data_IF_553045933976
#
_entry.id   IF_553045933976
#
_cell.length_a   1.000
_cell.length_b   1.000
_cell.length_c   1.000
_cell.angle_alpha   90.00
_cell.angle_beta   90.00
_cell.angle_gamma   90.00
#
_symmetry.space_group_name_H-M   'P 1'
#
loop_
_entity.id
_entity.type
_entity.pdbx_description
1 polymer ?
#
# COMPACT_ATOMS: atom_id res chain seq x y z
N UNK A 1 32.63 47.25 -11.82
CA UNK A 1 33.61 48.75 -10.99
C UNK A 1 32.45 48.64 -9.74
N UNK A 2 32.98 48.17 -8.72
CA UNK A 2 33.09 48.13 -7.33
C UNK A 2 33.48 47.28 -6.43
N UNK A 3 34.41 47.11 -6.06
CA UNK A 3 35.09 46.42 -5.01
C UNK A 3 34.42 46.20 -3.66
N UNK A 4 34.17 45.73 -2.89
CA UNK A 4 34.08 45.17 -1.07
C UNK A 4 34.30 44.08 -0.47
N UNK A 5 36.19 44.11 -0.63
CA UNK A 5 36.18 43.82 0.76
C UNK A 5 35.75 42.60 2.18
N UNK A 6 36.76 41.85 1.80
CA UNK A 6 37.05 40.52 2.85
C UNK A 6 37.42 41.37 3.84
N UNK A 7 36.97 40.88 5.36
CA UNK A 7 37.22 41.15 6.53
C UNK A 7 37.39 39.72 7.36
N UNK A 8 38.83 39.25 7.52
CA UNK A 8 39.50 38.23 8.00
C UNK A 8 39.69 38.67 10.03
N UNK A 9 39.03 38.29 10.72
CA UNK A 9 38.99 38.64 12.07
C UNK A 9 39.63 37.27 12.69
N UNK A 10 41.07 37.07 13.36
CA UNK A 10 41.69 36.49 13.99
C UNK A 10 41.93 37.02 15.46
N UNK A 11 41.14 35.85 16.44
CA UNK A 11 41.91 36.35 18.03
C UNK A 11 41.60 34.84 18.71
N UNK A 12 41.87 34.09 19.17
CA UNK A 12 43.40 34.34 19.97
C UNK A 12 43.33 32.94 21.17
N UNK A 13 44.40 32.04 20.88
CA UNK A 13 44.57 31.23 21.70
C UNK A 13 44.79 31.50 23.25
N UNK A 14 44.24 30.68 24.34
CA UNK A 14 44.77 30.64 25.73
C UNK A 14 45.13 29.48 26.25
N UNK A 15 46.26 29.25 26.42
CA UNK A 15 46.48 27.81 27.38
C UNK A 15 46.30 28.11 28.76
N UNK A 16 45.81 27.04 29.11
CA UNK A 16 45.73 26.76 30.87
C UNK A 16 46.72 26.00 31.62
N UNK A 17 47.70 25.46 31.68
CA UNK A 17 48.04 24.26 31.81
C UNK A 17 48.15 23.80 33.59
N UNK A 18 47.72 22.96 34.56
CA UNK A 18 48.09 22.74 36.08
C UNK A 18 47.23 21.66 36.18
N UNK A 19 48.03 20.52 36.31
CA UNK A 19 48.40 20.38 37.78
C UNK A 19 48.02 18.46 37.94
N UNK A 20 48.67 17.79 37.95
CA UNK A 20 48.97 16.36 38.66
C UNK A 20 48.85 15.91 39.81
N UNK A 21 47.73 15.38 40.22
CA UNK A 21 47.89 14.41 41.09
C UNK A 21 47.37 12.60 40.89
N UNK A 22 48.61 12.05 41.24
CA UNK A 22 48.64 10.48 41.57
C UNK A 22 47.80 9.81 42.53
N UNK A 23 46.90 9.05 42.00
CA UNK A 23 46.34 8.04 42.92
C UNK A 23 46.24 6.88 41.87
N UNK A 24 46.90 5.64 42.40
CA UNK A 24 47.43 4.49 42.38
C UNK A 24 46.15 3.49 43.15
N UNK A 25 45.45 3.18 42.20
CA UNK A 25 43.76 1.72 42.80
C UNK A 25 43.70 0.60 41.75
N UNK A 26 44.18 -0.74 42.24
CA UNK A 26 44.20 -1.50 41.37
C UNK A 26 42.97 -2.23 41.07
N UNK A 27 43.39 -2.40 39.69
CA UNK A 27 42.45 -4.25 39.21
C UNK A 27 40.74 -4.37 39.66
N UNK A 28 40.12 -4.03 38.54
CA UNK A 28 39.24 -5.39 38.53
C UNK A 28 38.59 -4.83 36.59
N UNK A 29 39.36 -5.66 36.08
CA UNK A 29 38.72 -5.90 34.24
C UNK A 29 37.09 -6.72 34.48
N UNK A 30 36.25 -5.80 34.37
CA UNK A 30 34.87 -6.13 34.00
C UNK A 30 34.77 -5.30 33.01
N UNK A 31 34.73 -6.43 31.54
CA UNK A 31 34.54 -6.03 30.46
C UNK A 31 33.08 -5.88 30.33
N UNK A 32 32.67 -4.62 30.30
CA UNK A 32 31.05 -4.11 30.24
C UNK A 32 31.58 -4.28 28.82
N UNK A 33 30.94 -5.09 28.18
CA UNK A 33 29.58 -5.29 26.42
C UNK A 33 29.15 -3.89 26.58
N UNK A 34 29.49 -3.39 25.87
CA UNK A 34 28.82 -1.97 25.33
C UNK A 34 27.61 -2.28 24.69
N UNK A 35 26.17 -2.98 25.38
CA UNK A 35 25.38 -3.06 25.23
C UNK A 35 24.39 -1.51 24.99
N UNK A 36 24.74 -0.72 24.18
CA UNK A 36 23.81 0.52 24.23
C UNK A 36 22.71 -0.08 23.16
N UNK A 37 21.85 -0.76 23.86
CA UNK A 37 20.91 -0.81 22.77
C UNK A 37 20.25 0.52 23.06
N UNK A 38 20.45 1.14 22.13
CA UNK A 38 19.51 2.78 21.94
C UNK A 38 18.52 2.40 21.56
N UNK A 39 17.08 2.91 22.69
CA UNK A 39 15.96 2.67 22.65
C UNK A 39 15.09 2.75 21.21
N UNK A 40 14.27 1.85 21.25
CA UNK A 40 13.74 1.87 19.78
C UNK A 40 12.76 3.10 19.64
N UNK A 41 12.42 3.75 18.53
CA UNK A 41 11.82 4.76 17.85
C UNK A 41 10.33 4.77 17.89
N UNK A 42 9.89 5.13 18.78
CA UNK A 42 8.30 5.89 19.03
C UNK A 42 7.65 6.77 18.19
N UNK A 43 8.39 7.78 17.95
CA UNK A 43 7.74 9.14 16.74
C UNK A 43 7.90 8.25 14.99
N UNK A 44 6.63 8.43 14.67
CA UNK A 44 6.96 7.22 13.47
C UNK A 44 6.11 8.14 12.72
N UNK A 45 6.72 8.54 11.56
CA UNK A 45 5.77 8.92 10.30
C UNK A 45 5.44 7.79 9.01
N UNK A 46 3.98 7.57 9.33
CA UNK A 46 3.59 6.48 9.01
C UNK A 46 2.71 7.05 7.06
N UNK A 47 3.08 6.65 6.14
CA UNK A 47 2.41 6.91 4.92
C UNK A 47 1.68 6.06 4.24
N UNK A 48 0.53 6.55 3.94
CA UNK A 48 -0.64 5.71 3.27
C UNK A 48 -1.25 6.45 2.24
N UNK A 49 -2.36 6.20 1.36
CA UNK A 49 -3.44 6.64 0.52
C UNK A 49 -4.86 6.89 0.92
N UNK A 50 -5.44 8.46 0.20
CA UNK A 50 -6.54 8.42 0.07
C UNK A 50 -7.26 8.23 -0.36
N UNK A 51 -7.38 6.79 0.88
CA UNK A 51 -8.65 5.76 0.12
C UNK A 51 -8.83 4.93 1.41
N UNK A 52 -9.87 4.39 1.73
CA UNK A 52 -10.38 3.28 2.16
C UNK A 52 -9.85 1.66 1.93
N UNK A 53 -9.17 1.85 1.24
CA UNK A 53 -8.54 0.23 0.87
C UNK A 53 -7.51 0.07 1.13
N UNK A 54 -6.47 0.86 1.52
CA UNK A 54 -4.84 0.59 1.66
C UNK A 54 -5.12 1.41 3.42
N UNK A 55 -5.58 2.41 3.98
CA UNK A 55 -5.21 3.71 5.13
C UNK A 55 -6.24 3.24 5.66
N UNK A 56 -7.37 2.44 5.78
CA UNK A 56 -8.24 1.76 6.61
C UNK A 56 -7.68 1.48 7.85
N UNK A 57 -7.18 0.71 8.12
CA UNK A 57 -6.57 0.18 9.71
C UNK A 57 -5.71 1.10 10.28
N UNK A 58 -5.16 2.15 9.44
CA UNK A 58 -3.83 3.02 9.64
C UNK A 58 -4.64 4.28 10.12
N UNK A 59 -5.97 4.64 9.63
CA UNK A 59 -7.09 5.73 10.23
C UNK A 59 -7.65 5.43 11.48
N UNK A 60 -8.11 4.22 11.66
CA UNK A 60 -8.40 3.97 12.67
C UNK A 60 -7.69 3.65 13.62
N UNK A 61 -6.29 3.00 13.85
CA UNK A 61 -5.48 3.12 14.14
C UNK A 61 -5.11 4.10 15.45
N UNK A 62 -5.54 5.45 14.93
CA UNK A 62 -4.95 6.63 15.13
C UNK A 62 -5.88 7.22 15.73
N UNK A 63 -7.06 7.08 15.47
CA UNK A 63 -8.34 7.63 15.73
C UNK A 63 -8.71 7.49 17.33
N UNK A 64 -8.51 6.00 16.98
CA UNK A 64 -9.27 5.35 18.36
C UNK A 64 -7.65 5.37 19.66
N UNK A 65 -6.68 5.58 19.02
CA UNK A 65 -5.51 6.16 19.82
C UNK A 65 -4.78 4.58 19.96
N UNK A 66 -5.29 3.16 19.30
CA UNK A 66 -4.72 2.27 19.26
C UNK A 66 -2.60 1.86 19.29
N UNK A 67 -2.54 3.29 18.24
CA UNK A 67 -0.79 3.37 18.72
C UNK A 67 -0.42 4.10 19.92
N UNK A 68 -1.05 4.94 20.65
CA UNK A 68 -0.91 5.37 21.74
C UNK A 68 -1.05 4.64 22.96
N UNK A 69 -1.81 3.30 22.62
CA UNK A 69 -1.89 2.65 23.67
C UNK A 69 -0.97 1.43 23.38
N UNK A 70 -0.22 1.30 22.19
CA UNK A 70 0.54 0.53 22.54
C UNK A 70 2.35 1.40 22.60
N UNK A 71 1.86 2.61 22.84
CA UNK A 71 3.41 3.57 23.31
C UNK A 71 3.87 4.20 22.18
N UNK A 72 3.20 4.49 21.01
CA UNK A 72 3.82 5.11 19.74
C UNK A 72 3.25 6.27 19.39
N UNK A 73 4.01 7.19 19.25
CA UNK A 73 3.12 8.08 18.26
C UNK A 73 3.35 8.39 17.10
N UNK A 74 2.49 7.92 16.09
CA UNK A 74 2.31 8.18 14.80
C UNK A 74 1.23 9.14 13.97
N UNK A 75 2.33 9.52 13.58
CA UNK A 75 2.00 10.67 12.48
C UNK A 75 1.22 10.16 10.68
N UNK A 76 0.35 10.16 10.66
CA UNK A 76 -0.46 9.77 9.41
C UNK A 76 -0.17 11.07 8.38
N UNK A 77 0.44 10.17 6.98
CA UNK A 77 0.82 11.10 5.80
C UNK A 77 0.17 10.18 4.41
N UNK A 78 -1.09 10.82 4.51
CA UNK A 78 -1.95 10.47 3.28
C UNK A 78 -1.77 11.11 1.90
N UNK A 79 -1.41 10.28 0.97
CA UNK A 79 -1.00 10.63 -0.57
C UNK A 79 -2.30 10.17 -1.51
N UNK A 80 -2.26 11.08 -2.75
CA UNK A 80 -3.11 10.42 -4.11
C UNK A 80 -2.96 9.25 -4.52
N UNK A 81 -1.82 8.97 -4.10
CA UNK A 81 -1.58 7.59 -5.20
C UNK A 81 -0.53 6.99 -4.43
N UNK A 82 -0.38 5.17 -4.56
CA UNK A 82 1.07 4.57 -4.29
C UNK A 82 2.11 4.71 -4.54
N UNK A 83 1.95 5.14 -5.89
CA UNK A 83 3.00 5.39 -7.15
C UNK A 83 3.50 6.87 -6.41
N UNK A 84 2.99 7.53 -6.10
CA UNK A 84 3.58 9.00 -5.32
C UNK A 84 4.60 8.16 -4.20
N UNK A 85 4.37 7.31 -2.89
CA UNK A 85 5.12 6.33 -2.21
C UNK A 85 6.42 5.89 -2.55
N UNK A 86 6.61 4.92 -3.56
CA UNK A 86 7.22 4.52 -4.22
C UNK A 86 8.90 5.04 -3.98
N UNK A 87 8.90 6.54 -4.70
CA UNK A 87 9.93 6.95 -4.86
C UNK A 87 10.33 7.62 -2.77
N UNK A 88 9.88 7.78 -2.45
CA UNK A 88 9.50 8.36 -0.94
C UNK A 88 10.48 7.14 -0.13
N UNK A 89 10.19 5.83 -0.12
CA UNK A 89 10.97 4.87 0.15
C UNK A 89 11.91 4.32 -0.61
N UNK A 90 12.01 4.27 -1.64
CA UNK A 90 13.33 4.06 -2.59
C UNK A 90 14.22 5.41 -2.26
N UNK A 91 13.66 6.39 -1.39
CA UNK A 91 14.95 7.46 -1.32
C UNK A 91 15.11 7.57 -0.02
N UNK A 92 14.66 6.74 0.69
CA UNK A 92 14.94 6.63 2.92
C UNK A 92 14.15 7.88 3.47
N UNK A 93 13.31 8.82 2.68
CA UNK A 93 11.98 8.98 3.42
C UNK A 93 10.82 8.49 4.01
N UNK A 94 10.76 7.20 3.66
CA UNK A 94 9.72 6.65 4.03
C UNK A 94 10.24 5.43 4.61
N UNK A 95 10.26 5.28 5.98
CA UNK A 95 10.53 3.57 6.98
C UNK A 95 9.24 3.19 6.39
N UNK A 96 8.15 3.61 6.85
CA UNK A 96 6.73 2.99 7.50
C UNK A 96 5.47 3.57 6.50
N UNK A 97 4.84 2.20 5.92
CA UNK A 97 3.85 2.65 5.19
C UNK A 97 3.24 2.02 4.59
N UNK A 98 1.84 2.01 4.18
CA UNK A 98 0.32 0.92 3.78
C UNK A 98 0.47 1.05 2.42
N UNK A 99 0.58 0.47 1.46
CA UNK A 99 0.76 -0.27 0.22
C UNK A 99 -0.31 -1.08 -0.49
N UNK A 100 0.20 -1.62 -1.46
CA UNK A 100 -0.29 -3.19 -2.25
C UNK A 100 0.97 -3.74 -2.81
N UNK A 101 0.18 -4.98 -2.32
CA UNK A 101 1.31 -5.98 -3.20
C UNK A 101 1.76 -5.48 -4.66
N UNK A 102 1.33 -4.68 -5.38
CA UNK A 102 1.99 -4.56 -6.47
C UNK A 102 3.17 -3.42 -5.87
N UNK A 103 3.24 -2.49 -5.24
CA UNK A 103 4.16 -1.68 -4.82
C UNK A 103 4.96 -2.48 -4.80
N UNK A 104 4.87 -3.29 -3.63
CA UNK A 104 5.66 -3.46 -2.89
C UNK A 104 6.69 -4.95 -3.78
N UNK A 105 6.13 -5.37 -5.07
CA UNK A 105 6.76 -6.33 -5.77
C UNK A 105 7.60 -5.67 -6.52
N UNK A 106 7.07 -4.14 -7.05
CA UNK A 106 7.97 -3.32 -7.56
C UNK A 106 9.11 -2.94 -6.80
N UNK A 107 9.11 -2.29 -5.63
CA UNK A 107 10.36 -1.92 -4.55
C UNK A 107 11.18 -2.95 -5.06
N UNK A 108 10.54 -4.24 -4.18
CA UNK A 108 11.95 -5.76 -4.31
C UNK A 108 12.38 -5.79 -5.56
N UNK A 109 11.76 -6.06 -6.64
CA UNK A 109 12.33 -6.13 -7.61
C UNK A 109 13.33 -4.86 -8.29
N UNK A 110 13.53 -3.96 -7.68
CA UNK A 110 14.71 -3.07 -7.98
C UNK A 110 15.69 -2.97 -6.73
N UNK A 111 15.54 -3.77 -6.05
CA UNK A 111 16.21 -4.15 -4.68
C UNK A 111 15.94 -3.04 -3.72
N UNK A 112 15.30 -2.33 -3.75
CA UNK A 112 14.95 -1.73 -2.31
C UNK A 112 14.28 -2.73 -1.14
N UNK A 113 15.23 -2.31 0.18
CA UNK A 113 14.79 -3.43 1.28
C UNK A 113 13.53 -2.73 1.75
N UNK A 114 12.37 -3.71 1.54
CA UNK A 114 11.04 -3.62 1.97
C UNK A 114 10.87 -5.23 2.78
N UNK A 115 9.79 -4.69 3.39
CA UNK A 115 9.46 -6.05 4.28
C UNK A 115 7.89 -5.89 4.39
N UNK A 116 7.27 -6.65 4.08
CA UNK A 116 5.69 -6.93 4.53
C UNK A 116 5.82 -7.21 5.79
N UNK A 117 5.23 -6.67 6.53
CA UNK A 117 4.64 -7.23 8.07
C UNK A 117 3.26 -7.99 7.75
N UNK A 118 2.34 -7.60 7.15
CA UNK A 118 1.10 -8.29 7.22
C UNK A 118 0.45 -7.25 5.61
N UNK A 119 -0.67 -8.37 5.26
CA UNK A 119 -1.48 -7.94 4.69
C UNK A 119 -2.83 -7.26 5.57
N UNK A 120 -3.39 -6.24 4.96
CA UNK A 120 -4.25 -5.16 5.08
C UNK A 120 -5.79 -5.43 4.87
N UNK A 121 -5.91 -5.57 3.70
CA UNK A 121 -7.36 -6.24 3.08
C UNK A 121 -7.11 -6.52 1.76
N UNK A 122 -7.78 -8.07 1.49
CA UNK A 122 -8.61 -8.25 0.05
C UNK A 122 -9.22 -6.72 -0.45
N UNK A 123 -8.69 -6.08 -1.43
CA UNK A 123 -9.35 -5.17 -2.07
C UNK A 123 -10.18 -5.68 -3.65
N UNK A 124 -9.48 -7.02 -4.39
CA UNK A 124 -10.43 -7.38 -5.35
C UNK A 124 -11.54 -6.39 -6.04
N UNK A 125 -12.22 -6.61 -5.09
CA UNK A 125 -13.91 -6.27 -5.28
C UNK A 125 -13.83 -4.50 -5.92
N UNK A 126 -12.40 -4.11 -5.82
CA UNK A 126 -12.65 -2.47 -5.43
C UNK A 126 -11.94 -1.98 -7.58
N UNK A 127 -11.19 -3.53 -7.79
CA UNK A 127 -10.33 -3.23 -9.16
C UNK A 127 -11.67 -3.60 -10.39
N UNK A 128 -11.96 -2.72 -10.95
CA UNK A 128 -13.22 -2.35 -11.44
C UNK A 128 -12.92 -2.19 -13.09
N UNK A 129 -13.66 -2.73 -13.96
CA UNK A 129 -13.89 -2.53 -15.21
C UNK A 129 -16.17 -1.73 -15.16
N UNK A 130 -15.62 -0.48 -16.12
CA UNK A 130 -16.86 -0.18 -15.91
C UNK A 130 -16.64 0.34 -17.28
N UNK A 131 -18.35 -0.06 -18.30
CA UNK A 131 -18.65 0.15 -19.09
C UNK A 131 -18.96 2.20 -19.82
N UNK A 132 -18.79 2.66 -20.77
CA UNK A 132 -19.62 3.79 -20.65
C UNK A 132 -20.91 3.62 -21.10
N UNK A 133 -22.01 4.85 -20.63
CA UNK A 133 -23.10 4.65 -21.02
C UNK A 133 -23.57 4.29 -22.33
N UNK A 134 -22.72 4.92 -23.36
CA UNK A 134 -23.18 4.30 -24.53
C UNK A 134 -22.33 3.31 -25.60
N UNK A 135 -21.47 2.35 -24.68
CA UNK A 135 -20.24 2.11 -25.35
C UNK A 135 -20.79 0.53 -25.70
N UNK A 136 -22.22 0.37 -25.96
CA UNK A 136 -22.74 -0.69 -26.07
C UNK A 136 -21.84 -2.49 -26.23
N UNK A 137 -21.31 -2.18 -24.50
CA UNK A 137 -20.63 -3.62 -24.31
C UNK A 137 -21.77 -4.08 -23.44
N UNK A 138 -22.76 -5.63 -24.13
CA UNK A 138 -23.27 -5.82 -23.75
C UNK A 138 -22.93 -7.48 -22.87
N UNK A 139 -21.94 -7.86 -23.70
CA UNK A 139 -21.00 -9.17 -23.09
C UNK A 139 -19.96 -9.17 -23.15
N UNK A 140 -19.08 -10.65 -22.87
CA UNK A 140 -17.64 -9.96 -22.78
C UNK A 140 -17.01 -9.93 -24.03
N UNK A 141 -17.43 -10.72 -25.27
CA UNK A 141 -16.79 -10.22 -26.71
C UNK A 141 -17.29 -8.75 -27.24
N UNK A 142 -18.29 -7.76 -26.59
CA UNK A 142 -18.13 -6.53 -26.97
C UNK A 142 -16.86 -5.78 -27.00
N UNK A 143 -16.05 -6.28 -25.90
CA UNK A 143 -14.81 -5.81 -25.50
C UNK A 143 -13.66 -5.49 -26.38
N UNK A 144 -13.82 -7.11 -27.41
CA UNK A 144 -12.50 -6.78 -28.62
C UNK A 144 -12.95 -5.18 -29.44
N UNK A 145 -11.92 -5.07 -29.70
CA UNK A 145 -12.18 -3.52 -30.34
C UNK A 145 -12.47 -2.37 -29.78
N UNK A 146 -12.63 -2.54 -28.90
CA UNK A 146 -12.68 -0.93 -27.73
C UNK A 146 -11.92 -0.89 -27.55
N UNK A 147 -11.86 0.64 -27.13
CA UNK A 147 -10.81 1.62 -26.38
C UNK A 147 -11.23 1.46 -24.45
N UNK A 148 -10.06 0.99 -23.93
CA UNK A 148 -9.97 1.13 -22.10
C UNK A 148 -9.27 1.81 -21.63
N UNK A 149 -9.92 2.96 -21.45
CA UNK A 149 -8.77 3.71 -20.53
C UNK A 149 -8.33 3.32 -19.38
N UNK A 150 -7.01 2.81 -19.16
CA UNK A 150 -6.51 2.47 -18.02
C UNK A 150 -5.19 3.12 -17.31
N UNK A 151 -4.88 3.11 -16.45
CA UNK A 151 -3.34 4.08 -15.88
C UNK A 151 -2.54 3.09 -15.95
N UNK A 152 -1.02 3.43 -15.68
CA UNK A 152 -0.03 2.92 -16.10
C UNK A 152 -0.17 2.06 -14.69
N UNK A 153 0.73 0.62 -14.95
CA UNK A 153 0.94 -0.92 -13.81
C UNK A 153 -0.27 -0.92 -13.19
N UNK A 154 -1.70 -0.40 -13.56
CA UNK A 154 -2.88 -0.50 -12.64
C UNK A 154 -3.30 -2.59 -12.45
N UNK A 155 -3.42 -2.63 -11.52
CA UNK A 155 -3.81 -4.22 -11.47
C UNK A 155 -4.68 -4.68 -11.97
N UNK A 156 -5.61 -3.68 -12.16
CA UNK A 156 -7.01 -4.08 -13.09
C UNK A 156 -6.77 -5.04 -14.12
N UNK A 157 -5.72 -4.47 -14.88
CA UNK A 157 -5.19 -5.22 -16.16
C UNK A 157 -5.43 -7.03 -15.71
N UNK A 158 -4.49 -7.20 -14.52
CA UNK A 158 -4.52 -8.42 -14.46
C UNK A 158 -6.10 -9.44 -14.86
N UNK A 159 -6.67 -8.67 -13.77
CA UNK A 159 -8.46 -9.03 -13.87
C UNK A 159 -9.01 -9.20 -15.51
N UNK A 160 -8.97 -8.29 -16.21
CA UNK A 160 -9.13 -8.07 -17.71
C UNK A 160 -8.57 -9.23 -18.44
N UNK A 161 -6.80 -9.42 -18.22
CA UNK A 161 -6.47 -10.94 -18.98
C UNK A 161 -7.14 -11.87 -18.09
N UNK A 162 -7.39 -12.20 -16.89
CA UNK A 162 -7.78 -13.38 -16.47
C UNK A 162 -9.35 -13.44 -16.37
N UNK A 163 -10.19 -12.34 -17.06
CA UNK A 163 -11.74 -12.42 -17.44
C UNK A 163 -11.64 -12.65 -18.91
N UNK A 164 -10.64 -12.31 -20.14
CA UNK A 164 -10.36 -12.72 -21.42
C UNK A 164 -9.97 -14.09 -21.74
N UNK A 165 -9.53 -15.03 -20.74
CA UNK A 165 -8.59 -15.83 -20.77
C UNK A 165 -9.93 -16.96 -20.43
N UNK A 166 -10.56 -16.44 -19.59
CA UNK A 166 -11.74 -17.40 -19.35
C UNK A 166 -13.12 -17.60 -19.77
N UNK A 167 -13.31 -16.68 -20.44
CA UNK A 167 -14.39 -16.07 -21.16
C UNK A 167 -14.03 -16.01 -22.63
N UNK A 168 -12.58 -16.75 -22.97
CA UNK A 168 -12.40 -16.90 -24.83
C UNK A 168 -12.25 -15.76 -25.52
N UNK A 169 -11.86 -14.43 -24.68
CA UNK A 169 -11.88 -12.94 -25.23
C UNK A 169 -10.61 -12.71 -25.45
N UNK A 170 -10.17 -12.45 -27.33
CA UNK A 170 -8.88 -11.94 -27.42
C UNK A 170 -8.52 -10.67 -27.42
N UNK A 171 -7.50 -10.71 -25.91
CA UNK A 171 -7.29 -9.63 -25.27
C UNK A 171 -6.56 -8.41 -26.02
N UNK A 172 -6.03 -8.89 -26.95
CA UNK A 172 -5.31 -8.25 -28.14
C UNK A 172 -5.37 -7.38 -28.59
N UNK A 173 -7.07 -7.45 -28.79
CA UNK A 173 -7.91 -6.54 -29.85
C UNK A 173 -8.49 -5.60 -28.85
N UNK A 174 -8.43 -5.56 -27.44
CA UNK A 174 -9.12 -4.38 -26.58
C UNK A 174 -7.55 -3.77 -27.27
N UNK A 175 -8.32 -2.04 -26.76
CA UNK A 175 -7.20 -1.11 -27.30
C UNK A 175 -6.83 -0.32 -26.05
N UNK A 176 -6.15 -0.58 -25.15
CA UNK A 176 -5.73 0.21 -23.90
C UNK A 176 -5.46 1.57 -24.16
N UNK A 177 -5.85 2.84 -23.79
CA UNK A 177 -5.08 3.89 -23.12
C UNK A 177 -4.53 4.41 -22.39
N UNK A 178 -3.78 4.94 -21.84
CA UNK A 178 -2.56 5.36 -20.68
C UNK A 178 -3.89 6.55 -20.34
N UNK A 179 -4.17 6.37 -19.89
CA UNK A 179 -4.93 8.00 -19.01
C UNK A 179 -5.01 7.60 -17.15
N UNK A 180 -4.60 9.11 -16.33
CA UNK A 180 -4.83 8.93 -15.31
C UNK A 180 -6.57 9.01 -14.93
N UNK A 181 -6.59 8.71 -13.46
CA UNK A 181 -8.21 8.16 -13.20
C UNK A 181 -9.42 9.53 -13.04
N UNK A 182 -8.74 10.20 -12.97
CA UNK A 182 -9.57 11.25 -13.49
C UNK A 182 -9.85 11.85 -14.91
N UNK A 183 -8.63 11.58 -15.75
CA UNK A 183 -9.03 11.44 -17.01
C UNK A 183 -9.91 10.20 -17.45
N UNK A 184 -9.81 9.43 -17.17
CA UNK A 184 -10.68 8.38 -17.38
C UNK A 184 -12.21 8.59 -17.15
N UNK A 185 -12.64 9.01 -16.65
CA UNK A 185 -13.81 9.34 -16.17
C UNK A 185 -14.54 10.94 -17.53
N UNK A 186 -13.45 11.46 -17.33
CA UNK A 186 -14.12 12.94 -18.12
C UNK A 186 -13.89 12.11 -19.58
N UNK A 187 -12.99 11.34 -20.25
CA UNK A 187 -13.28 10.47 -21.29
C UNK A 187 -14.38 9.69 -22.07
N UNK A 188 -14.79 8.62 -20.74
CA UNK A 188 -15.94 7.75 -20.83
C UNK A 188 -17.09 8.52 -21.02
N UNK A 189 -17.09 9.94 -20.22
CA UNK A 189 -18.18 10.60 -20.24
C UNK A 189 -18.41 10.90 -22.25
N UNK A 190 -16.98 11.81 -22.28
CA UNK A 190 -17.47 11.86 -24.04
C UNK A 190 -17.37 10.87 -24.77
N UNK A 191 -17.44 9.94 -24.26
CA UNK A 191 -17.04 8.56 -25.67
C UNK A 191 -15.55 8.43 -26.36
N UNK A 192 -14.54 9.06 -25.60
CA UNK A 192 -13.35 9.29 -26.19
C UNK A 192 -12.74 7.97 -25.96
N UNK A 193 -13.02 7.18 -24.93
CA UNK A 193 -13.16 5.42 -24.40
C UNK A 193 -14.46 4.69 -24.13
N UNK A 194 -14.48 3.57 -24.76
CA UNK A 194 -15.46 2.95 -24.28
C UNK A 194 -15.89 2.28 -23.04
N UNK A 195 -14.74 1.83 -22.14
CA UNK A 195 -14.62 1.51 -21.27
C UNK A 195 -13.69 2.09 -20.32
N UNK A 196 -13.80 2.16 -18.90
CA UNK A 196 -12.59 2.49 -18.06
C UNK A 196 -12.04 1.20 -17.18
N UNK A 197 -10.58 0.97 -16.86
CA UNK A 197 -10.43 0.03 -15.71
C UNK A 197 -9.38 0.73 -14.68
N UNK A 198 -10.37 0.96 -13.75
CA UNK A 198 -10.15 1.97 -12.18
C UNK A 198 -10.44 1.27 -11.27
N UNK A 199 -9.88 1.82 -9.90
CA UNK A 199 -10.51 1.16 -8.43
C UNK A 199 -11.31 2.43 -7.76
N UNK A 200 -11.69 2.19 -6.95
CA UNK A 200 -12.61 3.41 -6.15
C UNK A 200 -11.77 4.19 -5.78
N UNK A 201 -12.47 5.53 -5.32
CA UNK A 201 -13.38 5.76 -5.47
C UNK A 201 -13.81 6.39 -7.00
N UNK A 202 -13.21 5.91 -7.96
CA UNK A 202 -12.88 6.25 -9.02
C UNK A 202 -14.50 5.71 -10.02
N UNK A 203 -14.42 4.21 -9.71
CA UNK A 203 -14.88 3.38 -9.99
C UNK A 203 -17.20 4.15 -9.65
N UNK A 204 -16.93 4.33 -8.53
CA UNK A 204 -18.34 4.55 -7.98
C UNK A 204 -18.97 5.93 -8.69
N UNK A 205 -17.50 6.96 -9.06
CA UNK A 205 -18.09 8.04 -9.45
C UNK A 205 -17.86 8.01 -11.13
N UNK A 206 -17.92 7.15 -12.28
CA UNK A 206 -17.83 6.63 -13.24
C UNK A 206 -19.35 6.22 -13.26
N UNK A 207 -19.73 5.31 -12.62
CA UNK A 207 -20.93 4.60 -12.09
C UNK A 207 -22.32 5.87 -12.17
N UNK A 208 -21.88 6.50 -11.26
CA UNK A 208 -22.49 7.69 -10.71
C UNK A 208 -23.08 8.74 -11.96
N UNK A 209 -21.87 8.93 -13.15
CA UNK A 209 -22.11 9.35 -14.13
C UNK A 209 -22.54 8.43 -15.54
N UNK A 210 -23.30 7.42 -14.79
CA UNK A 210 -24.20 6.77 -15.70
C UNK A 210 -23.42 5.52 -16.71
N UNK A 211 -22.38 5.09 -15.98
CA UNK A 211 -21.52 4.08 -16.67
C UNK A 211 -22.05 2.62 -15.87
N UNK A 212 -21.24 1.39 -16.50
CA UNK A 212 -22.44 0.31 -16.38
C UNK A 212 -21.08 -0.67 -15.84
N UNK A 213 -21.40 -1.06 -14.58
CA UNK A 213 -19.95 -1.87 -13.90
C UNK A 213 -20.43 -3.48 -14.93
N UNK A 214 -19.27 -3.56 -15.19
CA UNK A 214 -19.10 -4.94 -15.67
C UNK A 214 -18.64 -6.42 -14.88
N UNK A 215 -17.42 -6.20 -14.44
CA UNK A 215 -16.62 -6.98 -13.08
C UNK A 215 -15.86 -5.85 -12.64
N UNK A 216 -15.41 -6.72 -11.30
CA UNK A 216 -14.95 -6.32 -10.41
C UNK A 216 -13.54 -7.73 -10.32
N UNK A 217 -12.58 -7.74 -9.74
CA UNK A 217 -11.24 -8.75 -9.38
C UNK A 217 -11.87 -10.26 -8.93
N UNK A 218 -12.95 -9.57 -7.86
CA UNK A 218 -13.86 -10.65 -7.99
C UNK A 218 -15.08 -11.11 -7.80
N UNK A 219 -15.91 -10.12 -8.90
CA UNK A 219 -17.60 -10.42 -9.07
C UNK A 219 -17.45 -10.24 -10.23
N UNK A 220 -18.48 -11.02 -11.17
CA UNK A 220 -18.76 -10.76 -12.38
C UNK A 220 -20.45 -10.30 -12.98
N UNK A 221 -20.62 -9.32 -13.21
CA UNK A 221 -21.97 -9.01 -13.84
C UNK A 221 -21.99 -8.97 -15.54
N UNK A 222 -21.37 -9.56 -16.17
CA UNK A 222 -21.34 -10.13 -17.12
C UNK A 222 -21.99 -11.48 -17.74
N UNK A 223 -23.12 -11.63 -18.74
CA UNK A 223 -24.13 -12.32 -18.92
C UNK A 223 -23.72 -13.90 -18.69
N UNK A 224 -22.21 -14.05 -19.71
CA UNK A 224 -21.72 -15.45 -19.57
C UNK A 224 -21.33 -15.72 -18.49
N UNK A 225 -21.13 -15.14 -17.20
CA UNK A 225 -20.44 -15.43 -16.17
C UNK A 225 -20.97 -14.77 -14.65
N UNK A 226 -22.31 -15.13 -14.03
CA UNK A 226 -22.99 -14.16 -13.29
C UNK A 226 -22.02 -14.39 -11.94
N UNK A 227 -21.99 -13.47 -10.76
CA UNK A 227 -21.56 -13.71 -9.45
C UNK A 227 -20.10 -13.69 -9.04
N UNK A 228 -19.92 -14.75 -8.21
CA UNK A 228 -18.06 -14.86 -7.59
C UNK A 228 -17.67 -15.09 -8.78
N UNK A 229 -16.03 -14.71 -9.19
CA UNK A 229 -15.16 -14.93 -9.34
C UNK A 229 -13.71 -14.29 -9.30
N UNK A 230 -12.55 -15.33 -9.19
CA UNK A 230 -11.10 -14.91 -8.41
C UNK A 230 -10.40 -14.38 -10.25
N UNK A 231 -10.54 -13.18 -11.01
CA UNK A 231 -9.78 -12.99 -11.83
C UNK A 231 -8.79 -11.67 -11.32
N UNK A 232 -9.21 -11.33 -10.02
CA UNK A 232 -7.80 -10.99 -9.17
C UNK A 232 -8.48 -10.63 -7.79
N UNK A 233 -7.41 -11.69 -7.59
CA UNK A 233 -7.01 -10.94 -5.50
C UNK A 233 -5.89 -9.75 -5.71
N UNK A 234 -6.38 -9.06 -4.84
CA UNK A 234 -5.11 -7.49 -5.00
C UNK A 234 -5.67 -7.07 -3.06
N UNK A 235 -4.40 -7.38 -2.91
CA UNK A 235 -4.21 -7.07 -1.30
C UNK A 235 -3.32 -5.87 -1.12
N UNK A 236 -3.76 -5.02 0.04
CA UNK A 236 -3.17 -3.85 0.46
C UNK A 236 -2.53 -4.51 1.74
N UNK A 237 -1.57 -3.82 2.13
CA UNK A 237 -0.29 -3.89 2.59
C UNK A 237 0.46 -2.97 3.91
N UNK A 238 0.91 -3.27 5.10
CA UNK A 238 1.34 -2.84 5.71
C UNK A 238 2.93 -3.24 5.87
N UNK A 239 4.16 -2.09 5.15
CA UNK A 239 5.50 -2.67 5.02
C UNK A 239 6.12 -1.61 5.47
N UNK A 240 7.84 -2.24 5.77
CA UNK A 240 8.43 -1.45 6.50
C UNK A 240 9.85 -1.57 5.98
N UNK A 241 10.44 -0.40 5.89
CA UNK A 241 12.14 -0.74 5.34
C UNK A 241 12.57 -1.65 5.96
N UNK A 242 13.61 -2.70 5.56
CA UNK A 242 14.82 -3.46 5.84
C UNK A 242 15.58 -2.99 7.45
N UNK A 243 15.56 -1.83 6.75
CA UNK A 243 16.28 -1.31 8.15
C UNK A 243 16.14 -0.84 9.16
N UNK A 244 14.72 -0.27 9.05
CA UNK A 244 13.66 -0.20 10.19
C UNK A 244 13.40 -1.05 10.66
N UNK A 245 13.22 -2.52 10.50
CA UNK A 245 12.55 -3.82 11.07
C UNK A 245 13.65 -4.24 12.25
N UNK A 246 14.93 -3.89 11.27
CA UNK A 246 16.34 -4.54 12.03
C UNK A 246 16.81 -3.51 13.51
N UNK A 247 16.61 -2.17 13.52
CA UNK A 247 16.57 -1.37 14.30
C UNK A 247 15.31 -1.25 15.27
N UNK A 248 14.05 -1.40 14.80
CA UNK A 248 12.98 -1.26 15.75
C UNK A 248 12.50 -2.29 15.82
N UNK A 249 12.37 -3.66 15.90
CA UNK A 249 11.78 -4.89 15.84
C UNK A 249 10.31 -4.70 16.93
N UNK A 250 10.47 -4.05 18.42
CA UNK A 250 9.39 -3.82 19.05
C UNK A 250 8.69 -3.16 19.10
N UNK A 251 9.11 -2.03 18.07
CA UNK A 251 8.18 -0.75 17.29
C UNK A 251 7.36 -1.32 16.10
N UNK A 252 7.51 -2.24 15.34
CA UNK A 252 7.24 -2.88 14.43
C UNK A 252 6.29 -3.98 15.13
N UNK A 253 6.20 -4.94 16.23
CA UNK A 253 5.38 -5.57 16.65
C UNK A 253 3.94 -4.90 17.65
N UNK A 254 4.54 -3.63 18.28
CA UNK A 254 3.73 -2.61 18.33
C UNK A 254 2.83 -2.33 17.64
N UNK A 255 3.09 -1.69 16.16
CA UNK A 255 2.40 -1.31 15.05
C UNK A 255 1.56 -2.54 14.69
N UNK A 256 1.72 -3.62 15.03
CA UNK A 256 1.09 -5.04 14.23
C UNK A 256 0.07 -4.99 15.46
N UNK A 257 0.13 -5.04 16.93
CA UNK A 257 -1.16 -5.13 17.98
C UNK A 257 -2.00 -3.56 17.98
N UNK A 258 -1.37 -2.51 17.33
CA UNK A 258 -2.56 -1.56 17.12
C UNK A 258 -3.41 -1.80 15.79
N UNK A 259 -2.86 -2.49 15.33
CA UNK A 259 -3.43 -2.71 13.39
C UNK A 259 -4.68 -3.91 13.62
N UNK A 260 -4.01 -4.86 14.69
CA UNK A 260 -4.77 -5.57 14.48
C UNK A 260 -6.19 -5.25 15.42
N UNK A 261 -6.29 -4.45 16.25
CA UNK A 261 -7.39 -4.16 16.87
C UNK A 261 -8.46 -3.04 16.29
N UNK A 262 -7.42 -2.15 15.20
CA UNK A 262 -8.05 -1.44 13.97
C UNK A 262 -9.15 -2.62 13.10
N UNK A 263 -8.66 -3.69 12.89
CA UNK A 263 -9.17 -4.35 11.98
C UNK A 263 -10.22 -5.15 12.28
N UNK A 264 -9.91 -5.56 13.81
CA UNK A 264 -11.30 -6.10 14.69
C UNK A 264 -12.25 -4.58 15.07
N UNK A 265 -11.81 -3.73 15.38
CA UNK A 265 -13.04 -2.63 15.06
C UNK A 265 -13.19 -2.35 13.77
N UNK A 266 -13.08 -2.41 12.47
CA UNK A 266 -13.71 -2.25 11.12
C UNK A 266 -14.29 -3.08 10.97
N UNK A 267 -14.10 -4.57 11.57
CA UNK A 267 -14.65 -5.63 11.24
C UNK A 267 -16.26 -5.79 12.05
N UNK A 268 -16.05 -5.26 13.31
CA UNK A 268 -16.93 -5.27 14.12
C UNK A 268 -18.09 -4.36 14.07
N UNK A 269 -17.60 -2.53 13.55
CA UNK A 269 -17.99 -1.57 13.91
C UNK A 269 -18.07 -1.06 12.40
N UNK A 270 -18.78 -1.16 10.97
CA UNK A 270 -18.37 -0.80 9.99
C UNK A 270 -19.21 0.43 9.67
N UNK A 271 -20.15 0.88 9.95
CA UNK A 271 -20.64 2.18 9.98
C UNK A 271 -19.72 3.30 11.21
N UNK A 272 -19.49 2.96 12.39
CA UNK A 272 -18.64 4.42 12.70
C UNK A 272 -16.98 3.44 12.22
N UNK A 273 -16.32 2.96 11.86
CA UNK A 273 -15.30 2.91 11.01
C UNK A 273 -15.53 3.81 9.83
N UNK A 274 -16.71 3.55 9.00
CA UNK A 274 -17.13 4.06 7.70
C UNK A 274 -16.92 5.99 8.21
N UNK A 275 -17.46 6.47 9.22
CA UNK A 275 -17.94 7.67 9.74
C UNK A 275 -16.06 8.69 9.68
N UNK A 276 -15.64 7.72 10.99
CA UNK A 276 -14.02 8.13 10.93
C UNK A 276 -13.46 8.21 10.09
N UNK A 277 -13.19 6.91 9.15
CA UNK A 277 -12.32 7.19 7.72
C UNK A 277 -13.01 8.58 6.84
N UNK A 278 -14.28 8.49 6.67
CA UNK A 278 -14.75 9.46 5.70
C UNK A 278 -14.57 11.21 6.07
N UNK A 279 -14.67 11.36 7.56
CA UNK A 279 -14.03 12.78 8.29
C UNK A 279 -12.65 12.64 8.00
N UNK A 280 -11.73 11.65 8.04
CA UNK A 280 -10.03 12.09 7.38
C UNK A 280 -9.98 12.00 6.30
N UNK A 281 -10.42 11.51 5.19
CA UNK A 281 -9.99 11.57 3.74
C UNK A 281 -11.03 12.31 2.99
N UNK A 282 -11.88 12.90 3.51
CA UNK A 282 -12.73 14.14 3.15
C UNK A 282 -13.36 13.36 1.93
N UNK A 283 -14.27 11.82 1.83
CA UNK A 283 -14.99 11.44 1.27
C UNK A 283 -16.54 11.03 1.94
N UNK A 284 -17.67 11.44 0.78
CA UNK A 284 -19.01 11.14 1.33
C UNK A 284 -19.46 9.50 2.76
N UNK A 285 -19.74 9.98 3.65
CA UNK A 285 -19.78 8.45 4.12
C UNK A 285 -20.47 7.35 3.93
N UNK A 286 -21.26 7.56 2.72
CA UNK A 286 -22.06 6.58 2.47
C UNK A 286 -21.46 5.76 1.06
N UNK A 287 -20.59 6.51 0.44
CA UNK A 287 -19.23 5.94 -0.42
C UNK A 287 -18.53 5.32 0.44
N UNK A 288 -18.15 5.93 1.41
CA UNK A 288 -16.88 5.05 2.17
C UNK A 288 -17.55 3.88 2.51
N UNK A 289 -18.45 3.80 3.19
CA UNK A 289 -19.07 2.30 3.67
C UNK A 289 -19.49 1.07 2.29
N UNK A 290 -20.33 1.75 1.13
CA UNK A 290 -19.99 0.96 0.06
C UNK A 290 -18.51 0.48 -0.49
N UNK A 291 -17.80 1.57 -0.43
CA UNK A 291 -16.56 0.97 -0.73
C UNK A 291 -15.76 0.09 0.12
N UNK A 292 -15.70 0.32 1.64
CA UNK A 292 -15.18 -0.95 2.77
C UNK A 292 -16.22 -1.99 2.44
N UNK A 293 -17.54 -2.03 2.07
CA UNK A 293 -18.44 -3.65 2.14
C UNK A 293 -17.84 -4.25 1.03
N UNK A 294 -16.82 -4.22 -0.15
CA UNK A 294 -16.17 -4.31 -1.19
C UNK A 294 -14.94 -5.09 -0.62
N UNK A 295 -14.45 -4.69 0.46
CA UNK A 295 -13.11 -4.89 1.10
C UNK A 295 -13.09 -5.96 2.28
N UNK A 296 -12.16 -6.86 2.00
CA UNK A 296 -12.04 -7.94 3.20
C UNK A 296 -11.11 -7.35 3.87
N UNK A 297 -11.46 -7.03 4.54
CA UNK A 297 -10.46 -6.51 6.06
C UNK A 297 -9.49 -7.62 7.09
N UNK A 298 -8.09 -8.05 6.83
CA UNK A 298 -7.97 -9.35 7.44
C UNK A 298 -6.31 -9.05 7.19
N UNK A 299 -5.52 -9.16 8.65
CA UNK A 299 -4.51 -9.28 8.56
C UNK A 299 -3.46 -10.90 8.55
N UNK A 300 -3.99 -11.72 8.00
CA UNK A 300 -4.10 -13.22 7.50
C UNK A 300 -3.16 -13.06 6.10
N UNK A 301 -1.61 -14.19 6.98
CA UNK A 301 -0.38 -14.24 5.69
C UNK A 301 -1.02 -16.02 5.31
N UNK A 302 -1.73 -15.88 4.70
CA UNK A 302 -2.16 -17.37 4.25
C UNK A 302 -2.10 -17.72 2.47
N UNK A 303 -2.50 -18.75 2.56
CA UNK A 303 -1.54 -19.30 0.75
C UNK A 303 -2.46 -18.36 -0.38
N UNK A 304 -3.70 -18.23 -0.27
CA UNK A 304 -4.63 -17.22 -0.96
C UNK A 304 -3.74 -15.80 -0.97
N UNK A 305 -3.20 -14.84 0.11
CA UNK A 305 -1.99 -13.99 -0.22
C UNK A 305 -1.22 -14.49 -0.87
N UNK A 306 0.01 -15.52 -0.51
CA UNK A 306 1.58 -15.90 -1.51
C UNK A 306 0.99 -15.98 -3.01
N UNK A 307 -0.29 -16.70 -3.24
CA UNK A 307 -0.59 -16.99 -4.43
C UNK A 307 -1.22 -15.90 -5.31
N UNK A 308 -1.55 -14.99 -4.67
CA UNK A 308 -1.83 -13.53 -5.25
C UNK A 308 -0.81 -12.70 -5.52
N UNK A 309 0.07 -12.39 -4.59
CA UNK A 309 1.81 -11.68 -4.73
C UNK A 309 2.23 -12.21 -5.76
N UNK A 310 2.01 -13.69 -5.42
CA UNK A 310 3.04 -14.40 -6.85
C UNK A 310 2.83 -14.31 -7.90
N UNK A 311 0.51 -13.87 -8.30
CA UNK A 311 0.56 -13.76 -9.91
C UNK A 311 0.74 -12.52 -10.01
N UNK A 312 0.40 -10.94 -9.16
CA UNK A 312 1.13 -9.86 -9.27
C UNK A 312 2.58 -9.71 -10.14
N UNK A 313 3.36 -10.81 -9.33
CA UNK A 313 4.98 -10.54 -9.74
C UNK A 313 5.10 -11.04 -11.03
N UNK A 314 4.05 -12.23 -11.55
CA UNK A 314 4.59 -13.04 -12.49
C UNK A 314 3.75 -12.03 -13.78
N UNK A 315 2.57 -11.11 -13.39
CA UNK A 315 2.04 -10.50 -14.59
C UNK A 315 3.12 -9.11 -14.56
N UNK A 316 3.80 -8.56 -13.61
CA UNK A 316 4.89 -7.31 -13.44
C UNK A 316 5.93 -7.85 -14.53
N UNK A 317 6.46 -8.99 -14.45
CA UNK A 317 7.07 -9.82 -15.37
C UNK A 317 6.67 -9.98 -16.89
N UNK A 318 5.21 -10.24 -16.89
CA UNK A 318 5.39 -10.85 -18.12
C UNK A 318 4.94 -8.94 -18.87
N UNK A 319 4.22 -8.23 -18.02
CA UNK A 319 4.33 -7.05 -18.96
C UNK A 319 5.55 -5.68 -18.88
N UNK A 320 6.64 -6.81 -18.51
CA UNK A 320 7.73 -5.63 -18.76
C UNK A 320 8.04 -4.83 -17.72
N UNK A 321 7.02 -4.01 -16.75
CA UNK A 321 6.81 -3.71 -15.31
C UNK A 321 8.51 -3.91 -14.87
N UNK A 322 8.86 -5.02 -14.35
CA UNK A 322 9.97 -5.70 -13.73
C UNK A 322 10.88 -6.37 -14.89
N UNK A 323 12.23 -6.21 -14.06
CA UNK A 323 13.26 -7.35 -14.93
C UNK A 323 13.52 -8.40 -14.59
N UNK A 324 13.07 -8.69 -13.32
CA UNK A 324 13.42 -9.96 -12.75
C UNK A 324 11.90 -9.94 -11.48
N UNK A 325 11.54 -11.53 -11.52
CA UNK A 325 10.78 -11.33 -10.38
C UNK A 325 11.24 -11.70 -9.30
N UNK A 326 11.29 -10.80 -7.91
CA UNK A 326 11.50 -10.86 -6.63
C UNK A 326 11.50 -12.37 -5.67
N UNK A 327 11.91 -12.93 -5.57
CA UNK A 327 11.69 -14.56 -4.04
C UNK A 327 10.30 -13.67 -3.25
N UNK A 328 9.88 -14.35 -3.16
CA UNK A 328 8.48 -14.11 -2.12
C UNK A 328 9.22 -13.72 -0.28
N UNK A 329 9.91 -14.64 -0.32
CA UNK A 329 10.97 -14.46 0.79
C UNK A 329 11.68 -13.16 1.29
N UNK A 330 11.57 -12.69 0.03
CA UNK A 330 12.87 -11.92 -0.25
C UNK A 330 12.30 -10.33 0.88
N UNK A 331 10.66 -10.03 0.44
CA UNK A 331 10.04 -8.55 0.61
C UNK A 331 8.93 -9.19 1.46
N UNK A 332 8.46 -9.98 2.05
CA UNK A 332 7.82 -10.39 3.23
C UNK A 332 8.85 -11.00 4.36
N UNK A 333 7.96 -10.67 5.27
CA UNK A 333 8.55 -11.21 6.80
C UNK A 333 7.41 -11.45 7.83
N UNK A 334 6.96 -12.79 7.97
CA UNK A 334 5.97 -13.16 8.91
C UNK A 334 6.43 -13.05 10.20
N UNK A 335 7.29 -13.15 10.76
CA UNK A 335 8.19 -13.47 11.89
C UNK A 335 7.76 -12.55 13.03
N UNK A 336 7.50 -11.25 12.68
CA UNK A 336 6.75 -10.15 13.74
C UNK A 336 4.90 -10.76 13.58
N UNK A 337 3.95 -10.99 12.54
CA UNK A 337 3.10 -10.97 12.66
C UNK A 337 3.08 -12.33 13.34
N UNK A 338 3.24 -13.57 13.43
CA UNK A 338 3.44 -14.65 13.82
C UNK A 338 3.89 -14.61 15.42
N UNK A 339 4.75 -13.87 15.60
CA UNK A 339 4.89 -13.93 17.10
C UNK A 339 3.67 -13.19 17.86
N UNK A 340 3.39 -11.83 17.25
CA UNK A 340 1.95 -11.78 17.68
C UNK A 340 0.56 -12.28 17.56
N UNK A 341 0.21 -12.78 16.77
CA UNK A 341 -0.97 -13.92 16.77
C UNK A 341 -0.33 -14.96 15.64
N UNK A 342 -0.15 -15.78 16.09
CA UNK A 342 0.68 -17.16 15.52
C UNK A 342 -0.74 -17.31 14.60
N UNK A 343 -2.02 -17.92 14.42
CA UNK A 343 -3.47 -17.96 13.80
C UNK A 343 -3.23 -17.93 12.89
N UNK A 344 -2.81 -15.99 12.67
CA UNK A 344 -2.97 -15.43 11.37
C UNK A 344 -1.76 -15.41 10.03
N UNK A 345 -0.94 -16.54 10.71
CA UNK A 345 0.05 -17.35 9.91
C UNK A 345 -0.05 -18.83 9.78
N UNK A 346 -0.32 -19.39 8.58
CA UNK A 346 -0.61 -20.54 7.92
C UNK A 346 0.15 -21.12 6.66
N UNK A 347 1.00 -20.02 6.44
CA UNK A 347 2.10 -20.95 5.24
C UNK A 347 3.67 -20.26 6.01
N UNK A 348 4.32 -21.06 5.62
CA UNK A 348 5.71 -21.53 6.31
C UNK A 348 7.16 -20.59 5.39
#
# INVERSE_FOLDING_TARGET
MKNIKMIISTVLVTTMVGALLTGCGASSKSAAGDNSSSAEVTDITAYGVIDPQISAQQIIADKKGYFKEEGLNVTNKLLQSGGDLSPLISGGSADVSFESTYTDVSLAANNVGVKILAPMSNSGNTQCLVAGKNANINNAKDLEGKKVGIASGAAVLIAIRNMCKDLGVDANKIKFVTLAPSDQISSLEKGDIDAMACWEPWVSNAVKAGGKLLFSGLKSYLPEKQGDVEWLNFYTTFQVTDSFLKKNPKTCAAMVRALSKATDFINNNPDEAAEIISAEINIDKDQVKDIMSKNKYSMKIDQSFVDASNQIADFMLESGNIKKKPDYNSYIDSSVLKGEKSDYVSVN
#
